data_IF_366842868853
#
_entry.id   IF_366842868853
#
_cell.length_a   1.000
_cell.length_b   1.000
_cell.length_c   1.000
_cell.angle_alpha   90.00
_cell.angle_beta   90.00
_cell.angle_gamma   90.00
#
_symmetry.space_group_name_H-M   'P 1'
#
loop_
_entity.id
_entity.type
_entity.pdbx_description
1 polymer ?
#
# COMPACT_ATOMS: atom_id res chain seq x y z
N UNK A 1 -22.78 0.26 10.95
CA UNK A 1 -22.14 -0.33 11.71
C UNK A 1 -21.73 -1.68 10.80
N UNK A 2 -22.22 -2.35 10.14
CA UNK A 2 -21.89 -3.66 9.31
C UNK A 2 -20.88 -3.20 8.04
N UNK A 3 -21.19 -1.66 7.21
CA UNK A 3 -20.18 -1.37 6.58
C UNK A 3 -19.00 -1.00 7.07
N UNK A 4 -18.74 -0.52 8.29
CA UNK A 4 -17.80 -0.28 9.03
C UNK A 4 -16.68 -1.49 9.49
N UNK A 5 -17.40 -2.27 9.52
CA UNK A 5 -17.52 -3.60 10.51
C UNK A 5 -16.47 -4.62 9.10
N UNK A 6 -16.79 -4.21 7.67
CA UNK A 6 -16.33 -4.54 6.73
C UNK A 6 -15.38 -3.85 6.15
N UNK A 7 -15.45 -2.95 6.10
CA UNK A 7 -13.72 -2.12 6.47
C UNK A 7 -12.70 -2.30 7.31
N UNK A 8 -13.03 -2.55 8.63
CA UNK A 8 -12.16 -3.21 9.31
C UNK A 8 -11.27 -3.97 9.08
N UNK A 9 -12.20 -5.41 8.82
CA UNK A 9 -12.04 -6.67 8.05
C UNK A 9 -10.98 -5.98 7.23
N UNK A 10 -10.95 -5.31 6.18
CA UNK A 10 -10.19 -5.47 5.29
C UNK A 10 -8.93 -4.63 5.45
N UNK A 11 -9.50 -3.84 6.54
CA UNK A 11 -8.03 -2.89 6.74
C UNK A 11 -7.18 -4.05 7.49
N UNK A 12 -7.60 -5.09 8.36
CA UNK A 12 -6.62 -5.84 9.19
C UNK A 12 -6.10 -6.87 8.40
N UNK A 13 -6.66 -7.00 6.83
CA UNK A 13 -6.03 -8.05 6.10
C UNK A 13 -5.03 -7.41 5.33
N UNK A 14 -5.54 -6.38 4.88
CA UNK A 14 -3.85 -5.89 3.93
C UNK A 14 -2.96 -5.02 5.13
N UNK A 15 -3.85 -4.72 6.18
CA UNK A 15 -2.33 -4.59 7.15
C UNK A 15 -1.22 -6.07 7.31
N UNK A 16 -1.76 -7.31 7.84
CA UNK A 16 -1.36 -8.47 7.36
C UNK A 16 0.11 -8.31 6.41
N UNK A 17 -0.46 -8.11 5.58
CA UNK A 17 0.14 -8.34 3.90
C UNK A 17 1.55 -7.09 3.99
N UNK A 18 0.68 -5.73 4.35
CA UNK A 18 1.85 -4.67 4.34
C UNK A 18 3.20 -4.97 5.50
N UNK A 19 2.81 -5.47 6.76
CA UNK A 19 3.25 -6.08 7.89
C UNK A 19 4.92 -7.14 7.31
N UNK A 20 3.98 -7.98 6.67
CA UNK A 20 4.91 -8.56 5.91
C UNK A 20 5.93 -8.80 4.77
N UNK A 21 5.21 -8.02 3.87
CA UNK A 21 5.91 -7.06 3.33
C UNK A 21 6.81 -6.04 3.43
N UNK A 22 7.05 -5.38 4.60
CA UNK A 22 8.01 -4.43 5.68
C UNK A 22 8.97 -5.17 6.10
N UNK A 23 8.53 -6.36 6.81
CA UNK A 23 9.42 -7.38 7.66
C UNK A 23 10.32 -8.08 6.40
N UNK A 24 9.77 -8.49 5.34
CA UNK A 24 10.92 -9.21 4.02
C UNK A 24 11.87 -7.90 3.51
N UNK A 25 11.52 -6.95 2.84
CA UNK A 25 12.01 -6.05 2.35
C UNK A 25 12.52 -4.31 3.12
N UNK A 26 11.79 -4.29 3.94
CA UNK A 26 12.33 -3.23 4.97
C UNK A 26 12.43 -1.95 4.09
N UNK A 27 11.16 -1.64 3.05
CA UNK A 27 10.92 -0.40 2.31
C UNK A 27 10.90 0.87 3.00
N UNK A 28 11.66 2.00 2.85
CA UNK A 28 11.40 3.55 2.79
C UNK A 28 9.71 3.91 2.35
N UNK A 29 9.10 3.16 1.16
CA UNK A 29 8.07 3.67 1.03
C UNK A 29 7.45 2.65 0.54
N UNK A 30 5.88 2.20 0.60
CA UNK A 30 5.28 1.47 -0.14
C UNK A 30 3.91 2.12 -0.84
N UNK A 31 3.77 2.43 -2.44
CA UNK A 31 2.63 3.05 -3.06
C UNK A 31 1.75 1.56 -3.14
N UNK A 32 0.61 1.77 -3.32
CA UNK A 32 -0.56 1.21 -3.39
C UNK A 32 -1.39 1.79 -4.35
N UNK A 33 -1.74 1.02 -5.07
CA UNK A 33 -2.33 1.31 -6.02
C UNK A 33 -3.75 0.30 -6.59
N UNK A 34 -4.61 0.57 -7.60
CA UNK A 34 -5.86 -0.24 -7.96
C UNK A 34 -6.88 0.92 -7.15
N UNK A 35 -8.06 0.33 -8.01
CA UNK A 35 -9.68 1.33 -7.36
C UNK A 35 -10.11 1.10 -5.98
N UNK A 36 -9.48 0.63 -4.94
CA UNK A 36 -10.03 0.63 -3.61
C UNK A 36 -9.39 1.68 -3.00
N UNK A 37 -7.67 2.33 -3.45
CA UNK A 37 -7.29 3.34 -3.11
C UNK A 37 -8.02 4.94 -3.80
N UNK A 38 -8.62 4.67 -4.87
CA UNK A 38 -9.03 5.74 -4.57
C UNK A 38 -10.44 5.68 -3.50
N UNK A 39 -10.97 5.32 -2.99
CA UNK A 39 -11.84 5.06 -2.07
C UNK A 39 -11.38 5.77 -0.57
N UNK A 40 -11.74 6.63 -0.64
CA UNK A 40 -12.06 7.66 0.36
C UNK A 40 -10.97 7.50 1.62
N UNK A 41 -10.68 8.66 2.04
CA UNK A 41 -9.68 8.72 3.61
C UNK A 41 -9.80 7.85 4.50
N UNK A 42 -10.98 7.32 4.99
CA UNK A 42 -11.94 6.50 5.98
C UNK A 42 -11.03 5.01 6.01
N UNK A 43 -10.91 4.68 4.67
CA UNK A 43 -10.21 3.11 4.24
C UNK A 43 -8.72 3.31 5.04
N UNK A 44 -8.22 4.20 4.29
CA UNK A 44 -6.49 4.21 4.27
C UNK A 44 -6.43 4.75 6.02
N UNK A 45 -7.57 5.35 6.62
CA UNK A 45 -6.44 5.57 7.70
C UNK A 45 -6.88 4.64 8.69
N UNK A 46 -8.13 3.75 8.79
CA UNK A 46 -8.06 2.31 9.40
C UNK A 46 -6.76 1.26 8.66
N UNK A 47 -6.40 1.16 7.24
CA UNK A 47 -4.75 0.70 6.83
C UNK A 47 -3.84 1.01 7.57
N UNK A 48 -3.82 2.42 7.82
CA UNK A 48 -2.29 2.55 8.17
C UNK A 48 -2.57 2.40 9.96
N UNK A 49 -3.67 2.24 10.93
CA UNK A 49 -3.79 1.96 11.77
C UNK A 49 -3.16 0.80 12.18
N UNK A 50 -4.36 -0.20 11.42
CA UNK A 50 -4.24 -1.82 11.55
C UNK A 50 -2.58 -2.26 10.77
N UNK A 51 -1.98 -1.44 9.82
CA UNK A 51 -0.77 -1.85 9.86
C UNK A 51 0.10 -1.59 10.82
N UNK A 52 0.44 -0.72 11.36
CA UNK A 52 1.31 -0.25 12.86
C UNK A 52 1.36 -1.22 13.62
N UNK A 53 0.19 -1.65 13.74
CA UNK A 53 -0.63 -3.18 15.28
C UNK A 53 0.05 -4.23 14.55
N UNK A 54 -0.21 -4.52 13.67
CA UNK A 54 0.40 -5.85 12.79
C UNK A 54 1.93 -6.21 12.59
N UNK A 55 2.41 -5.07 12.48
CA UNK A 55 3.98 -4.65 12.43
C UNK A 55 5.11 -4.95 13.49
N UNK A 56 6.14 -5.99 12.88
CA UNK A 56 6.84 -6.70 13.92
C UNK A 56 8.03 -5.04 14.40
N UNK A 57 7.88 -4.85 16.25
CA UNK A 57 8.56 -4.20 16.74
C UNK A 57 8.35 -2.73 16.91
N UNK A 58 7.47 -2.20 15.75
CA UNK A 58 6.69 -1.12 15.56
C UNK A 58 7.21 -0.06 16.07
N UNK A 59 7.24 -0.21 17.49
CA UNK A 59 7.82 1.16 18.42
C UNK A 59 9.27 1.51 18.20
N UNK A 60 10.38 0.59 17.34
CA UNK A 60 11.73 0.55 17.97
C UNK A 60 12.18 0.34 16.15
N UNK A 61 11.43 0.54 15.54
CA UNK A 61 11.83 0.84 13.76
C UNK A 61 11.34 2.15 12.96
N UNK A 62 12.07 2.41 11.69
CA UNK A 62 10.80 3.44 11.17
C UNK A 62 10.04 2.78 10.38
N UNK A 63 8.72 3.52 10.09
CA UNK A 63 7.61 2.67 9.40
C UNK A 63 7.90 3.57 8.26
N UNK A 64 7.31 2.84 6.99
CA UNK A 64 7.47 3.13 4.97
C UNK A 64 6.18 3.82 5.70
N UNK A 65 6.80 5.16 4.37
CA UNK A 65 5.12 6.10 4.07
C UNK A 65 4.32 4.73 3.24
N UNK A 66 2.78 4.94 3.54
CA UNK A 66 2.07 4.40 3.12
C UNK A 66 1.48 5.53 1.56
N UNK A 67 1.92 5.29 0.55
CA UNK A 67 1.54 6.66 -0.25
C UNK A 67 0.38 6.10 -1.36
N UNK A 68 -0.09 6.72 -2.09
CA UNK A 68 -1.22 5.93 -2.86
C UNK A 68 -0.44 6.60 -4.44
N UNK A 69 -1.19 5.58 -5.66
CA UNK A 69 -0.48 5.79 -7.15
C UNK A 69 -1.21 6.56 -7.57
N UNK A 70 -0.08 7.87 -7.71
CA UNK A 70 -0.47 8.74 -8.56
C UNK A 70 -1.05 8.64 -9.79
N UNK A 71 -0.34 8.07 -10.58
CA UNK A 71 -1.19 7.73 -11.62
C UNK A 71 -2.20 7.07 -12.20
N UNK A 72 -3.02 6.43 -10.61
CA UNK A 72 -4.18 5.46 -10.58
C UNK A 72 -4.07 4.22 -11.90
N UNK A 73 -5.01 4.24 -12.32
CA UNK A 73 -5.13 3.06 -12.85
C UNK A 73 -4.54 3.24 -14.23
N UNK A 74 -3.66 4.59 -14.59
CA UNK A 74 -2.92 4.53 -15.84
C UNK A 74 -1.47 4.01 -15.21
N UNK A 75 -1.25 3.76 -14.23
CA UNK A 75 0.01 3.34 -13.80
C UNK A 75 0.93 2.20 -14.17
N UNK A 76 0.20 1.18 -14.45
CA UNK A 76 0.67 -0.08 -15.14
C UNK A 76 0.91 0.19 -16.81
N UNK A 77 -0.11 0.51 -17.68
CA UNK A 77 0.38 1.16 -18.63
C UNK A 77 1.14 2.02 -19.57
N UNK A 78 1.33 2.96 -18.32
CA UNK A 78 2.80 4.13 -18.49
C UNK A 78 4.33 3.24 -18.45
N UNK A 79 4.06 2.22 -17.06
CA UNK A 79 5.26 1.47 -16.50
C UNK A 79 5.31 0.72 -17.93
N UNK A 80 4.80 -0.30 -18.05
CA UNK A 80 5.12 -1.45 -19.35
C UNK A 80 5.55 -0.07 -20.77
N UNK A 81 5.08 0.84 -20.85
CA UNK A 81 5.60 1.68 -22.33
C UNK A 81 7.13 2.21 -22.21
N UNK A 82 7.16 2.40 -20.69
CA UNK A 82 8.77 2.56 -19.84
C UNK A 82 9.61 1.34 -20.25
N UNK A 83 9.28 0.49 -19.36
CA UNK A 83 9.77 -0.57 -19.63
C UNK A 83 10.43 -0.98 -21.05
N UNK A 84 9.88 -0.90 -22.06
CA UNK A 84 9.73 -1.02 -23.66
C UNK A 84 10.86 -0.02 -23.93
N UNK A 85 10.90 1.31 -23.77
CA UNK A 85 11.18 2.35 -24.46
C UNK A 85 13.01 2.39 -23.78
N UNK A 86 12.93 1.68 -22.01
CA UNK A 86 14.51 0.87 -21.44
C UNK A 86 15.17 0.62 -22.36
N UNK A 87 14.18 -0.53 -22.72
CA UNK A 87 15.17 -1.86 -23.61
C UNK A 87 15.70 -1.66 -24.78
N UNK A 88 15.27 -0.14 -25.51
CA UNK A 88 15.25 -0.04 -27.59
C UNK A 88 16.06 1.15 -26.72
N UNK A 89 16.70 1.88 -26.14
CA UNK A 89 17.53 2.96 -25.63
C UNK A 89 19.24 2.05 -25.14
N UNK A 90 18.87 0.32 -24.41
CA UNK A 90 20.03 -0.01 -24.09
C UNK A 90 20.57 -0.76 -25.58
#
# INVERSE_FOLDING_TARGET
AKALEVVDTYAQWIAVGLASLTNICDPEIIVLGGGVVDSVGVVMDAVRTSFIDALYSAQWRAHPQLVTAELGARAGAIGSALMVLETVDR
#
